data_IF_096747099778
#
_entry.id   IF_096747099778
#
_cell.length_a   1.000
_cell.length_b   1.000
_cell.length_c   1.000
_cell.angle_alpha   90.00
_cell.angle_beta   90.00
_cell.angle_gamma   90.00
#
_symmetry.space_group_name_H-M   'P 1'
#
loop_
_entity.id
_entity.type
_entity.pdbx_description
1 polymer ?
#
# COMPACT_ATOMS: atom_id res chain seq x y z
N UNK A 1 71.51 5.81 17.36
CA UNK A 1 70.88 4.79 16.40
C UNK A 1 70.22 5.25 15.16
N UNK A 2 70.37 4.75 13.86
CA UNK A 2 70.24 5.38 12.70
C UNK A 2 68.52 5.09 12.56
N UNK A 3 67.50 6.35 12.57
CA UNK A 3 66.07 6.13 12.11
C UNK A 3 66.03 6.28 10.38
N UNK A 4 64.96 6.22 10.52
CA UNK A 4 64.37 6.24 8.69
C UNK A 4 62.98 7.16 8.55
N UNK A 5 63.69 7.93 8.05
CA UNK A 5 62.04 9.12 8.33
C UNK A 5 60.93 8.57 7.31
N UNK A 6 59.43 8.54 7.76
CA UNK A 6 58.73 7.95 7.34
C UNK A 6 57.43 9.11 7.54
N UNK A 7 56.04 8.87 7.06
CA UNK A 7 55.07 9.67 7.58
C UNK A 7 53.97 8.77 7.19
N UNK A 8 52.68 9.14 8.20
CA UNK A 8 51.45 8.66 8.47
C UNK A 8 50.32 9.62 8.16
N UNK A 9 49.57 9.65 7.30
CA UNK A 9 48.44 9.97 6.84
C UNK A 9 47.21 9.15 7.15
N UNK A 10 46.23 9.43 8.31
CA UNK A 10 45.01 9.44 8.03
C UNK A 10 44.01 9.96 7.50
N UNK A 11 43.50 9.45 6.38
CA UNK A 11 42.35 9.89 5.79
C UNK A 11 40.70 9.59 6.10
N UNK A 12 40.18 10.23 6.66
CA UNK A 12 38.75 10.07 6.93
C UNK A 12 38.25 10.11 5.66
N UNK A 13 37.98 9.67 5.23
CA UNK A 13 37.09 9.86 3.89
C UNK A 13 34.95 9.63 4.21
N UNK A 14 34.72 9.26 5.47
CA UNK A 14 33.47 8.95 5.87
C UNK A 14 32.69 9.97 6.26
N UNK A 15 31.11 9.87 6.13
CA UNK A 15 30.48 10.90 6.30
C UNK A 15 30.47 11.34 8.18
N UNK A 16 31.10 10.94 8.74
CA UNK A 16 31.23 10.93 9.98
C UNK A 16 32.60 11.31 10.54
N UNK A 17 33.01 12.39 11.75
CA UNK A 17 33.80 12.86 12.71
C UNK A 17 34.27 11.94 13.11
N UNK A 18 36.15 11.58 13.13
CA UNK A 18 36.80 10.89 14.09
C UNK A 18 36.92 11.79 15.23
N UNK A 19 36.18 11.66 16.37
CA UNK A 19 36.17 12.40 16.97
C UNK A 19 37.71 12.34 18.17
N UNK A 20 37.73 11.17 18.01
CA UNK A 20 39.05 11.06 19.06
C UNK A 20 40.29 9.38 18.47
N UNK A 21 41.16 9.95 18.46
CA UNK A 21 42.35 8.66 18.21
C UNK A 21 43.11 8.13 19.53
N UNK A 22 43.25 6.60 19.55
CA UNK A 22 44.08 5.98 20.41
C UNK A 22 45.26 5.10 19.83
N UNK A 23 46.37 4.95 20.30
CA UNK A 23 47.40 4.46 19.45
C UNK A 23 48.15 3.72 20.98
N UNK A 24 48.50 2.27 20.89
CA UNK A 24 49.13 0.96 21.35
C UNK A 24 50.10 0.31 20.93
N UNK A 25 50.24 -0.86 21.33
CA UNK A 25 50.74 -1.88 20.62
C UNK A 25 51.94 -1.07 20.34
N UNK A 26 52.76 -0.23 20.55
CA UNK A 26 54.62 0.00 20.29
C UNK A 26 55.64 -0.50 21.56
N UNK A 27 56.21 -0.72 20.64
CA UNK A 27 57.59 -0.84 21.26
C UNK A 27 59.29 -0.09 21.14
N UNK A 28 59.58 0.35 22.37
CA UNK A 28 60.48 1.38 21.83
C UNK A 28 61.73 1.35 20.65
N UNK A 29 61.77 0.01 20.72
CA UNK A 29 63.48 -0.11 20.19
C UNK A 29 62.65 -0.14 18.47
N UNK A 30 61.39 -0.18 18.17
CA UNK A 30 61.32 -0.17 16.93
C UNK A 30 61.44 1.03 16.58
N UNK A 31 61.20 2.09 17.20
CA UNK A 31 61.36 3.90 16.47
C UNK A 31 62.19 4.62 17.44
N UNK A 32 62.53 5.77 16.63
CA UNK A 32 63.68 6.69 17.36
C UNK A 32 63.33 7.55 18.56
N UNK A 33 62.38 6.97 19.31
CA UNK A 33 61.62 7.77 20.70
C UNK A 33 60.57 8.87 20.66
N UNK A 34 61.09 9.87 19.74
CA UNK A 34 60.28 11.02 19.63
C UNK A 34 59.39 11.30 18.76
N UNK A 35 59.45 10.62 17.46
CA UNK A 35 58.69 10.93 16.64
C UNK A 35 57.83 9.19 16.08
N UNK A 36 57.05 9.13 17.30
CA UNK A 36 55.83 7.84 17.08
C UNK A 36 54.61 8.05 17.18
N UNK A 37 54.17 7.05 16.52
CA UNK A 37 52.44 7.15 16.62
C UNK A 37 51.76 7.61 17.77
N UNK A 38 52.03 7.00 18.75
CA UNK A 38 51.34 7.12 20.19
C UNK A 38 51.69 8.80 20.78
N UNK A 39 52.68 9.46 20.31
CA UNK A 39 53.27 10.65 20.55
C UNK A 39 52.25 11.40 19.43
N UNK A 40 52.53 11.65 18.61
CA UNK A 40 51.74 11.91 17.12
C UNK A 40 50.19 12.13 16.86
N UNK A 41 49.63 10.59 17.42
CA UNK A 41 47.91 10.73 16.95
C UNK A 41 47.27 9.85 17.90
N UNK A 42 48.15 10.40 19.10
CA UNK A 42 46.51 10.38 20.63
C UNK A 42 46.07 11.06 20.48
N UNK A 43 44.48 11.42 20.59
CA UNK A 43 44.19 12.22 21.03
C UNK A 43 43.50 12.94 19.97
N UNK A 44 43.97 12.41 18.74
CA UNK A 44 43.65 13.62 17.07
C UNK A 44 41.74 13.83 16.82
N UNK A 45 41.98 14.77 16.77
CA UNK A 45 40.16 14.86 15.80
C UNK A 45 40.65 14.76 14.38
N UNK A 46 39.74 14.31 13.68
CA UNK A 46 39.77 13.87 12.40
C UNK A 46 38.26 14.47 11.72
N UNK A 47 38.11 15.32 10.95
CA UNK A 47 36.83 15.90 10.59
C UNK A 47 36.69 14.88 9.60
N UNK A 48 35.45 14.46 8.84
CA UNK A 48 34.61 14.02 7.84
C UNK A 48 35.61 14.86 6.20
N UNK A 49 35.43 14.23 5.29
CA UNK A 49 36.27 14.56 4.34
C UNK A 49 37.82 14.83 4.61
N UNK A 50 38.64 15.15 5.80
CA UNK A 50 39.75 15.33 5.61
C UNK A 50 40.30 14.59 6.32
N UNK A 51 41.99 14.75 6.29
CA UNK A 51 43.12 14.06 6.80
C UNK A 51 44.30 14.70 7.69
N UNK A 52 44.68 13.89 8.40
CA UNK A 52 45.83 14.35 9.18
C UNK A 52 47.34 13.44 8.78
N UNK A 53 48.33 14.65 8.86
CA UNK A 53 49.44 14.03 8.20
C UNK A 53 50.33 14.25 9.50
N UNK A 54 51.67 13.39 9.82
CA UNK A 54 52.29 13.48 10.74
C UNK A 54 53.28 12.81 10.31
N UNK A 55 54.75 13.15 10.74
CA UNK A 55 56.06 12.53 10.50
C UNK A 55 56.49 11.64 11.96
N UNK A 56 56.48 10.74 11.26
CA UNK A 56 57.10 8.91 12.10
C UNK A 56 58.70 8.82 11.48
N UNK A 57 59.25 8.22 12.78
CA UNK A 57 60.39 7.99 12.49
C UNK A 57 60.94 6.36 12.79
N UNK A 58 61.03 5.43 12.44
CA UNK A 58 61.10 4.10 12.93
C UNK A 58 62.51 3.74 12.75
N UNK A 59 63.32 3.14 13.66
CA UNK A 59 64.81 2.42 13.55
C UNK A 59 64.95 2.05 12.61
N UNK A 60 66.24 2.10 11.95
CA UNK A 60 66.39 1.59 11.08
C UNK A 60 66.64 0.12 10.87
N UNK A 61 67.33 -0.66 12.14
CA UNK A 61 67.77 -1.73 12.81
C UNK A 61 66.62 -2.98 12.77
N UNK A 62 65.33 -1.78 13.27
CA UNK A 62 64.28 -2.91 13.88
C UNK A 62 63.63 -3.91 12.70
N UNK A 63 63.16 -4.60 12.26
CA UNK A 63 62.67 -5.65 11.74
C UNK A 63 61.11 -5.34 11.64
N UNK A 64 60.17 -4.92 12.48
CA UNK A 64 58.75 -4.67 12.57
C UNK A 64 58.59 -3.02 13.46
N UNK A 65 57.72 -2.17 12.83
CA UNK A 65 57.17 -1.12 13.52
C UNK A 65 55.71 -1.40 13.83
N UNK A 66 55.26 -2.50 14.29
CA UNK A 66 53.67 -2.08 14.64
C UNK A 66 53.22 -1.54 15.55
N UNK A 67 51.94 -0.89 15.08
CA UNK A 67 51.33 -0.05 15.69
C UNK A 67 49.57 -0.48 15.78
N UNK A 68 48.68 -0.36 16.87
CA UNK A 68 47.56 -0.45 16.68
C UNK A 68 46.55 0.95 16.89
N UNK A 69 45.66 1.15 16.01
CA UNK A 69 44.98 2.43 16.33
C UNK A 69 43.89 1.95 16.55
N UNK A 70 43.12 2.83 17.54
CA UNK A 70 41.71 2.85 17.87
C UNK A 70 41.13 4.06 17.11
N UNK A 71 39.66 4.28 16.27
CA UNK A 71 39.55 5.87 15.99
C UNK A 71 37.98 5.36 16.47
N UNK A 72 37.70 6.45 16.83
CA UNK A 72 36.43 6.82 17.71
C UNK A 72 35.79 7.83 16.61
N UNK A 73 34.52 7.31 16.07
CA UNK A 73 33.33 8.68 15.19
C UNK A 73 32.09 9.06 16.34
N UNK A 74 31.83 10.11 16.04
CA UNK A 74 31.21 10.64 16.22
C UNK A 74 29.99 10.33 16.68
N UNK A 75 29.56 9.29 15.72
CA UNK A 75 28.28 8.54 15.72
C UNK A 75 28.19 7.00 15.99
N UNK A 76 29.29 6.97 17.17
CA UNK A 76 29.74 5.61 18.03
C UNK A 76 30.19 4.58 17.35
N UNK A 77 30.73 4.79 16.13
CA UNK A 77 31.28 3.78 15.19
C UNK A 77 33.11 3.39 15.85
N UNK A 78 33.27 2.49 16.15
CA UNK A 78 34.72 2.22 16.61
C UNK A 78 34.98 1.45 15.54
N UNK A 79 36.50 2.02 15.08
CA UNK A 79 37.46 1.23 14.34
C UNK A 79 38.60 0.50 15.02
N UNK A 80 39.07 -0.57 14.95
CA UNK A 80 40.42 -0.59 15.47
C UNK A 80 40.77 -1.50 14.31
N UNK A 81 42.30 -1.39 14.52
CA UNK A 81 43.30 -2.39 13.08
C UNK A 81 44.70 -1.90 13.81
N UNK A 82 45.55 -2.84 12.99
CA UNK A 82 46.97 -3.27 13.57
C UNK A 82 47.73 -3.01 12.40
N UNK A 83 48.85 -2.01 11.76
CA UNK A 83 49.22 -2.13 10.96
C UNK A 83 50.96 -1.71 11.08
N UNK A 84 51.80 -1.97 9.94
CA UNK A 84 53.60 -1.86 10.45
C UNK A 84 54.04 -0.21 9.21
N UNK A 85 54.13 0.52 10.32
CA UNK A 85 54.85 1.66 9.75
C UNK A 85 56.18 1.58 8.53
N UNK A 86 56.64 0.54 8.89
CA UNK A 86 57.49 -0.20 7.95
C UNK A 86 57.44 -0.02 6.71
N UNK A 87 55.90 -0.17 5.79
CA UNK A 87 55.03 -0.24 5.10
C UNK A 87 55.63 0.79 4.42
N UNK A 88 55.44 1.97 4.73
CA UNK A 88 55.46 2.83 4.19
C UNK A 88 57.34 3.37 3.70
N UNK A 89 58.40 1.95 3.54
CA UNK A 89 59.20 1.84 2.94
C UNK A 89 59.38 0.42 2.54
N UNK A 90 58.52 -0.09 1.91
CA UNK A 90 58.32 -0.83 1.18
C UNK A 90 59.15 -2.29 2.55
N UNK A 91 59.55 -2.32 3.53
CA UNK A 91 60.24 -3.46 3.96
C UNK A 91 59.07 -4.27 4.79
N UNK A 92 57.81 -4.26 5.69
CA UNK A 92 57.20 -5.02 5.80
C UNK A 92 55.76 -5.03 5.87
N UNK A 93 55.15 -5.64 5.04
CA UNK A 93 53.32 -5.56 4.88
C UNK A 93 53.16 -6.35 6.33
N UNK A 94 51.24 -5.68 6.35
CA UNK A 94 50.62 -6.43 7.45
C UNK A 94 49.57 -5.43 7.96
N UNK A 95 48.65 -5.84 7.46
CA UNK A 95 47.25 -5.31 8.02
C UNK A 95 46.25 -6.34 8.69
N UNK A 96 45.73 -5.92 10.06
CA UNK A 96 45.15 -6.33 10.97
C UNK A 96 43.77 -6.05 11.16
N UNK A 97 42.73 -6.10 10.48
CA UNK A 97 41.91 -5.16 11.07
C UNK A 97 40.55 -5.93 11.96
N UNK A 98 40.83 -5.34 13.57
CA UNK A 98 40.19 -6.05 14.66
C UNK A 98 38.97 -5.61 14.94
N UNK A 99 38.31 -4.79 14.80
CA UNK A 99 37.00 -4.43 15.16
C UNK A 99 36.48 -3.15 13.94
N UNK A 100 35.69 -3.94 13.18
CA UNK A 100 35.47 -3.03 11.81
C UNK A 100 33.73 -2.60 12.05
N UNK A 101 34.16 -1.06 11.71
CA UNK A 101 33.09 -0.33 11.45
C UNK A 101 33.16 0.07 10.05
N UNK A 102 33.87 0.57 9.48
CA UNK A 102 33.70 0.80 8.10
C UNK A 102 35.10 0.15 7.25
N UNK A 103 35.07 0.52 6.02
CA UNK A 103 36.21 -0.11 5.37
C UNK A 103 37.85 0.98 5.28
N UNK A 104 38.20 -0.41 5.13
CA UNK A 104 39.72 0.28 5.78
C UNK A 104 40.47 -0.19 4.52
N UNK A 105 41.49 0.82 3.91
CA UNK A 105 42.74 0.78 2.82
C UNK A 105 43.63 1.12 3.66
N UNK A 106 44.75 1.02 3.35
CA UNK A 106 46.25 1.11 3.05
C UNK A 106 47.12 1.40 2.02
N UNK A 107 47.87 2.18 1.58
CA UNK A 107 48.62 2.16 0.32
C UNK A 107 50.11 3.18 1.12
N UNK A 108 51.09 2.21 0.58
CA UNK A 108 51.90 3.00 -0.17
C UNK A 108 52.29 4.44 -0.96
N UNK A 109 52.15 5.04 -0.46
CA UNK A 109 52.70 6.50 -1.65
C UNK A 109 54.54 6.99 -1.49
N UNK A 110 54.68 7.83 -2.29
CA UNK A 110 56.00 8.39 -2.66
C UNK A 110 56.17 9.29 -1.60
N UNK A 111 58.05 8.89 -1.16
CA UNK A 111 58.67 9.62 -0.35
C UNK A 111 57.94 9.34 0.95
N UNK A 112 58.41 8.11 1.52
CA UNK A 112 57.72 7.10 2.51
C UNK A 112 56.27 7.52 3.23
N UNK A 113 55.59 7.73 2.59
CA UNK A 113 54.28 7.75 3.11
C UNK A 113 53.27 6.67 3.40
N UNK A 114 52.82 6.52 4.39
CA UNK A 114 51.93 5.23 4.63
C UNK A 114 50.84 5.95 4.34
N UNK A 115 49.73 5.64 3.66
CA UNK A 115 48.07 6.56 3.84
C UNK A 115 47.49 5.39 4.34
N UNK A 116 46.71 5.93 5.07
CA UNK A 116 45.46 4.81 5.44
C UNK A 116 44.32 5.79 5.28
N UNK A 117 43.33 5.06 4.25
CA UNK A 117 41.63 5.56 3.89
C UNK A 117 40.56 4.94 4.86
N UNK A 118 40.21 5.41 5.20
CA UNK A 118 38.48 5.16 6.40
C UNK A 118 37.19 5.71 5.44
N UNK A 119 36.55 5.08 5.02
CA UNK A 119 35.45 4.96 4.01
C UNK A 119 34.34 4.04 4.50
N UNK A 120 33.17 4.94 4.35
CA UNK A 120 31.65 4.35 4.67
C UNK A 120 31.68 2.57 3.17
N UNK A 121 31.07 2.06 4.47
CA UNK A 121 30.70 0.87 3.58
C UNK A 121 29.69 1.21 2.56
N UNK A 122 29.47 -0.05 2.16
CA UNK A 122 28.23 0.13 0.98
C UNK A 122 26.97 -0.25 1.55
N UNK A 123 26.51 -0.83 2.34
CA UNK A 123 25.40 -0.43 3.58
C UNK A 123 24.92 1.19 3.93
N UNK A 124 25.98 1.67 4.40
CA UNK A 124 25.78 2.85 5.25
C UNK A 124 25.86 3.78 4.35
N UNK A 125 26.00 3.85 3.12
CA UNK A 125 26.11 4.84 2.08
C UNK A 125 25.01 4.72 1.55
N UNK A 126 23.68 3.04 1.21
CA UNK A 126 22.87 2.78 1.13
C UNK A 126 21.81 3.23 1.91
N UNK A 127 21.87 3.05 3.33
CA UNK A 127 20.76 4.00 4.02
C UNK A 127 21.03 5.08 4.46
N UNK A 128 22.13 5.91 4.56
CA UNK A 128 22.33 7.45 4.52
C UNK A 128 21.89 7.96 3.40
N UNK A 129 21.58 7.17 1.65
CA UNK A 129 20.50 7.30 0.88
C UNK A 129 19.19 7.41 0.64
N UNK A 130 19.14 6.22 1.63
CA UNK A 130 17.43 5.98 1.64
C UNK A 130 16.95 7.04 2.91
N UNK A 131 17.95 7.65 4.10
CA UNK A 131 17.31 8.62 4.30
C UNK A 131 17.45 9.85 3.84
N UNK A 132 17.81 9.99 2.68
CA UNK A 132 17.70 11.51 1.98
C UNK A 132 16.28 11.36 1.10
N UNK A 133 15.75 10.49 0.63
CA UNK A 133 14.80 10.14 -0.02
C UNK A 133 13.82 9.87 1.28
N UNK A 134 13.71 9.79 2.50
CA UNK A 134 12.96 9.56 3.49
C UNK A 134 12.55 11.52 3.49
N UNK A 135 13.49 12.00 3.39
CA UNK A 135 13.46 13.51 3.61
C UNK A 135 13.05 14.63 2.49
N UNK A 136 13.12 13.64 1.27
CA UNK A 136 12.26 13.93 -0.18
C UNK A 136 10.84 14.11 -0.28
N UNK A 137 10.50 12.62 0.49
CA UNK A 137 8.98 12.21 0.73
C UNK A 137 8.28 12.98 1.51
N UNK A 138 9.07 13.23 2.82
CA UNK A 138 8.49 14.25 4.14
C UNK A 138 8.63 15.88 3.64
N UNK A 139 9.32 16.01 2.28
CA UNK A 139 9.09 17.33 1.18
C UNK A 139 7.48 17.47 0.57
N UNK A 140 7.52 16.22 -0.11
CA UNK A 140 6.49 15.91 -1.11
C UNK A 140 5.19 15.88 0.27
N UNK A 141 5.37 15.05 1.64
CA UNK A 141 4.15 15.30 1.76
C UNK A 141 3.62 16.75 2.26
N UNK A 142 4.46 17.16 2.85
CA UNK A 142 4.04 18.91 3.35
C UNK A 142 3.59 19.78 1.68
N UNK A 143 3.81 19.19 1.24
CA UNK A 143 3.24 20.08 -0.30
C UNK A 143 1.61 18.91 -1.09
N UNK A 144 1.36 18.46 -0.33
CA UNK A 144 -0.19 17.36 -0.37
C UNK A 144 0.19 16.58 -1.70
N UNK A 145 1.24 16.35 -2.16
CA UNK A 145 1.58 15.40 -3.06
C UNK A 145 1.91 14.12 -2.82
N UNK A 146 1.02 13.42 -2.51
CA UNK A 146 1.00 11.91 -1.56
C UNK A 146 1.11 10.53 -2.39
N UNK A 147 1.28 10.91 -3.96
CA UNK A 147 1.57 9.88 -4.96
C UNK A 147 2.86 9.81 -4.78
N UNK A 148 3.42 10.98 -5.01
CA UNK A 148 5.27 11.23 -5.11
C UNK A 148 5.87 11.15 -3.97
N UNK A 149 5.38 11.27 -2.38
CA UNK A 149 6.12 10.84 -1.05
C UNK A 149 5.90 9.62 -0.63
N UNK A 150 4.82 8.56 -1.49
CA UNK A 150 4.73 7.08 -1.67
C UNK A 150 5.51 6.62 -2.56
N UNK A 151 6.43 7.01 -3.54
CA UNK A 151 6.87 6.21 -4.52
C UNK A 151 8.80 7.06 -3.72
N UNK A 152 8.85 8.00 -3.14
CA UNK A 152 9.95 8.46 -2.82
C UNK A 152 10.16 6.99 -1.24
N UNK A 153 9.41 7.10 -0.51
CA UNK A 153 9.32 6.16 0.53
C UNK A 153 9.55 4.88 0.51
N UNK A 154 8.81 4.13 -1.34
CA UNK A 154 9.26 3.04 -1.95
C UNK A 154 10.65 2.91 -2.14
N UNK A 155 11.48 3.83 -2.73
CA UNK A 155 12.82 3.76 -3.53
C UNK A 155 13.41 3.74 -1.99
N UNK A 156 13.35 4.93 -0.90
CA UNK A 156 13.80 4.57 0.21
C UNK A 156 13.85 3.32 0.82
N UNK A 157 12.65 2.43 1.32
CA UNK A 157 12.83 1.20 1.68
C UNK A 157 13.26 0.08 1.36
N UNK A 158 13.25 0.43 -0.30
CA UNK A 158 14.54 -1.02 -0.79
C UNK A 158 15.83 -0.99 -0.57
N UNK A 159 16.79 0.81 -0.17
CA UNK A 159 17.80 0.49 -0.03
C UNK A 159 18.27 0.88 1.76
N UNK A 160 16.97 1.24 2.59
CA UNK A 160 17.19 1.20 4.06
C UNK A 160 17.95 0.08 4.77
N UNK A 161 18.58 -0.42 5.63
CA UNK A 161 18.81 -1.35 6.01
C UNK A 161 19.13 -1.25 7.52
N UNK A 162 19.08 -0.19 7.97
CA UNK A 162 18.47 -0.13 9.66
C UNK A 162 17.01 -0.17 10.01
N UNK A 163 16.66 -0.85 11.24
CA UNK A 163 15.53 -1.06 11.71
C UNK A 163 14.92 -0.28 11.87
N UNK A 164 15.85 1.33 12.60
CA UNK A 164 15.04 2.33 12.72
C UNK A 164 14.99 3.46 11.67
N UNK A 165 15.16 3.50 10.76
CA UNK A 165 14.90 3.83 9.57
C UNK A 165 14.00 3.13 8.54
N UNK A 166 14.27 1.99 8.64
CA UNK A 166 12.99 1.25 7.92
C UNK A 166 12.05 1.04 8.87
N UNK A 167 11.49 1.36 9.94
CA UNK A 167 10.25 1.60 10.92
C UNK A 167 9.81 3.15 10.94
N UNK A 168 10.58 3.87 10.66
CA UNK A 168 10.25 5.21 9.95
C UNK A 168 9.55 5.36 8.74
N UNK A 169 10.47 4.84 7.95
CA UNK A 169 9.60 4.46 6.39
C UNK A 169 8.65 4.46 6.47
N UNK A 170 7.92 3.29 6.99
CA UNK A 170 6.93 2.25 7.20
C UNK A 170 5.88 2.77 7.62
N UNK A 171 5.99 3.93 8.30
CA UNK A 171 5.20 4.80 9.15
C UNK A 171 4.86 6.32 8.69
N UNK A 172 5.64 6.97 8.35
CA UNK A 172 5.68 7.85 6.94
C UNK A 172 5.17 7.62 5.61
N UNK A 173 4.90 6.18 5.17
CA UNK A 173 4.66 5.86 4.20
C UNK A 173 3.11 5.61 4.55
N UNK A 174 2.90 5.06 5.47
CA UNK A 174 1.31 4.45 6.13
C UNK A 174 0.54 5.90 6.29
N UNK A 175 1.12 7.15 6.76
CA UNK A 175 0.78 8.26 6.97
C UNK A 175 0.28 8.96 5.07
N UNK A 176 0.63 9.13 4.31
CA UNK A 176 0.62 8.95 2.87
C UNK A 176 -0.17 8.24 2.23
N UNK A 177 -0.23 7.29 2.67
CA UNK A 177 -1.18 6.56 1.63
C UNK A 177 -2.58 6.60 2.44
N UNK A 178 -2.58 6.95 3.83
CA UNK A 178 -4.19 7.06 4.62
C UNK A 178 -4.84 8.56 4.06
N UNK A 179 -3.76 9.85 3.82
CA UNK A 179 -3.80 11.03 3.21
C UNK A 179 -4.31 11.10 1.97
N UNK A 180 -4.03 10.16 1.18
CA UNK A 180 -3.93 9.88 -0.27
C UNK A 180 -5.66 9.16 -0.61
N UNK A 181 -5.84 8.16 0.45
CA UNK A 181 -6.85 7.67 0.75
C UNK A 181 -8.10 8.91 0.71
N UNK A 182 -7.84 9.50 1.91
CA UNK A 182 -8.93 10.57 2.31
C UNK A 182 -9.13 10.82 0.94
N UNK A 183 -8.37 11.56 0.41
CA UNK A 183 -8.46 12.49 -0.86
C UNK A 183 -9.04 12.26 -1.93
N UNK A 184 -8.91 10.58 -2.34
CA UNK A 184 -9.55 9.79 -3.55
C UNK A 184 -11.21 9.45 -2.60
N UNK A 185 -11.14 8.83 -1.26
CA UNK A 185 -12.68 9.01 -0.81
C UNK A 185 -13.35 10.02 -0.98
N UNK A 186 -13.51 11.47 -0.50
CA UNK A 186 -13.75 13.09 -1.09
C UNK A 186 -13.71 12.96 -2.41
N UNK A 187 -12.72 12.82 -3.41
CA UNK A 187 -13.31 12.71 -4.26
C UNK A 187 -14.30 11.99 -5.10
N UNK A 188 -14.31 10.90 -4.83
CA UNK A 188 -15.37 9.69 -4.92
C UNK A 188 -16.82 10.48 -4.67
N UNK A 189 -16.96 10.60 -3.56
CA UNK A 189 -18.35 11.73 -3.41
C UNK A 189 -18.40 13.19 -4.04
N UNK A 190 -17.73 13.70 -4.36
CA UNK A 190 -17.89 14.79 -4.88
C UNK A 190 -18.20 14.61 -6.66
N UNK A 191 -17.84 13.55 -7.16
CA UNK A 191 -17.82 13.05 -8.57
C UNK A 191 -19.24 12.51 -8.27
N UNK A 192 -20.17 11.56 -7.42
CA UNK A 192 -21.29 11.11 -7.51
C UNK A 192 -22.36 11.81 -7.16
N UNK A 193 -21.99 13.43 -6.41
CA UNK A 193 -22.67 14.40 -6.49
C UNK A 193 -23.06 15.55 -7.57
N UNK A 194 -22.00 15.28 -8.63
CA UNK A 194 -22.22 16.05 -9.62
C UNK A 194 -23.28 16.05 -10.63
N UNK A 195 -24.36 17.12 -10.69
CA UNK A 195 -25.42 16.90 -11.46
C UNK A 195 -25.18 17.57 -13.25
N UNK A 196 -23.52 17.57 -13.51
CA UNK A 196 -23.54 18.06 -14.46
C UNK A 196 -23.21 16.61 -16.09
N UNK A 197 -23.08 16.05 -15.66
CA UNK A 197 -23.08 14.61 -16.30
C UNK A 197 -23.01 12.90 -15.72
N UNK A 198 -22.81 12.21 -16.30
CA UNK A 198 -22.53 11.14 -15.82
C UNK A 198 -21.12 10.25 -15.62
N UNK A 199 -20.52 10.51 -13.98
CA UNK A 199 -19.44 10.51 -13.56
C UNK A 199 -19.45 8.89 -12.69
N UNK A 200 -20.45 8.10 -12.93
CA UNK A 200 -20.12 6.68 -12.11
C UNK A 200 -19.19 6.09 -12.35
N UNK A 201 -18.36 5.44 -13.24
CA UNK A 201 -17.08 5.41 -13.67
C UNK A 201 -15.67 6.22 -12.90
N UNK A 202 -15.47 7.19 -12.94
CA UNK A 202 -14.71 8.13 -11.98
C UNK A 202 -14.31 8.11 -10.56
N UNK A 203 -15.86 8.11 -9.99
CA UNK A 203 -16.39 7.47 -8.54
C UNK A 203 -15.45 6.12 -8.61
N UNK A 204 -16.16 5.29 -8.90
CA UNK A 204 -15.77 3.96 -8.84
C UNK A 204 -14.54 3.82 -8.78
N UNK A 205 -13.47 4.57 -9.86
CA UNK A 205 -12.01 4.44 -9.48
C UNK A 205 -11.16 4.84 -8.50
N UNK A 206 -12.16 6.64 -8.14
CA UNK A 206 -11.70 6.70 -7.01
C UNK A 206 -11.98 6.32 -5.57
N UNK A 207 -13.43 5.76 -5.25
CA UNK A 207 -13.71 4.88 -4.46
C UNK A 207 -12.37 3.22 -4.46
N UNK A 208 -12.51 3.25 -5.27
CA UNK A 208 -11.28 2.16 -5.49
C UNK A 208 -9.67 1.97 -5.15
N UNK A 209 -9.41 3.34 -5.52
CA UNK A 209 -8.19 3.74 -5.20
C UNK A 209 -7.90 4.07 -3.91
N UNK A 210 -8.94 4.86 -2.92
CA UNK A 210 -8.93 4.81 -1.61
C UNK A 210 -9.01 3.54 -0.92
N UNK A 211 -9.79 2.69 -1.40
CA UNK A 211 -9.36 1.08 -0.76
C UNK A 211 -8.45 0.56 -0.68
N UNK A 212 -7.37 0.82 -2.13
CA UNK A 212 -6.35 0.35 -2.16
C UNK A 212 -5.32 1.19 -0.81
N UNK A 213 -5.65 2.43 -0.82
CA UNK A 213 -4.83 3.16 -0.24
C UNK A 213 -4.75 2.78 1.72
N UNK A 214 -5.95 3.14 1.88
CA UNK A 214 -6.08 2.71 3.34
C UNK A 214 -5.84 1.23 3.62
N UNK A 215 -5.94 0.23 2.74
CA UNK A 215 -5.47 -1.38 2.98
C UNK A 215 -3.92 -1.40 2.97
N UNK A 216 -3.09 -0.35 2.18
CA UNK A 216 -1.85 -0.34 2.42
C UNK A 216 -1.34 0.41 3.06
N UNK A 217 -1.83 1.42 4.01
CA UNK A 217 -1.55 1.93 5.37
C UNK A 217 -2.14 1.41 6.39
N UNK A 218 -3.07 0.25 6.67
CA UNK A 218 -3.28 -0.42 7.42
C UNK A 218 -2.15 -1.57 7.62
N UNK A 219 -1.98 -2.11 6.34
CA UNK A 219 -0.83 -3.22 6.59
C UNK A 219 0.68 -2.45 6.84
N UNK A 220 1.02 -1.51 6.63
CA UNK A 220 2.33 -1.09 6.97
C UNK A 220 2.21 -0.94 8.62
N UNK A 221 1.29 0.22 9.03
CA UNK A 221 1.14 0.24 10.89
C UNK A 221 -0.41 0.67 10.81
N UNK A 222 -1.11 -0.33 11.64
CA UNK A 222 -2.44 -0.63 12.15
C UNK A 222 -2.72 0.71 12.88
N UNK A 223 -3.78 1.57 12.67
CA UNK A 223 -4.60 2.20 13.43
C UNK A 223 -6.24 2.77 13.52
N UNK A 224 -6.84 2.46 14.85
CA UNK A 224 -8.33 2.52 14.46
C UNK A 224 -9.05 3.55 13.46
N UNK A 225 -8.27 4.28 13.26
CA UNK A 225 -8.76 5.53 12.53
C UNK A 225 -8.42 4.92 11.06
N UNK A 226 -7.23 4.34 10.87
CA UNK A 226 -7.20 3.22 9.48
C UNK A 226 -8.24 2.72 9.00
N UNK A 227 -8.20 2.08 9.95
CA UNK A 227 -9.59 0.60 10.04
C UNK A 227 -10.76 1.00 9.64
N UNK A 228 -11.33 2.05 10.81
CA UNK A 228 -12.81 2.64 10.65
C UNK A 228 -12.82 3.45 8.60
N UNK A 229 -11.89 4.25 8.13
CA UNK A 229 -12.07 5.46 6.95
C UNK A 229 -12.03 3.79 6.10
N UNK A 230 -11.07 2.31 6.43
CA UNK A 230 -10.86 1.09 5.24
C UNK A 230 -12.42 0.67 5.55
N UNK A 231 -13.15 0.63 6.62
CA UNK A 231 -14.47 -0.17 6.32
C UNK A 231 -15.69 0.98 6.26
N UNK A 232 -15.22 2.25 6.22
CA UNK A 232 -16.37 3.09 5.42
C UNK A 232 -16.39 2.83 3.94
N UNK A 233 -15.22 2.76 3.54
CA UNK A 233 -14.96 2.39 1.94
C UNK A 233 -15.43 1.49 1.57
N UNK A 234 -14.98 0.46 2.24
CA UNK A 234 -15.59 -0.76 1.95
C UNK A 234 -17.25 -1.12 2.02
N UNK A 235 -17.98 -0.16 2.64
CA UNK A 235 -19.17 -0.24 2.97
C UNK A 235 -19.81 0.49 1.51
N UNK A 236 -19.57 1.56 1.05
CA UNK A 236 -19.42 2.46 0.31
C UNK A 236 -19.17 1.47 -1.03
N UNK A 237 -18.10 0.89 -1.32
CA UNK A 237 -17.80 -0.02 -2.67
C UNK A 237 -18.57 -1.16 -2.69
N UNK A 238 -19.34 -2.10 -1.62
CA UNK A 238 -20.28 -3.09 -1.75
C UNK A 238 -21.89 -2.26 -1.86
N UNK A 239 -22.18 -1.41 -1.17
CA UNK A 239 -23.50 -0.68 -1.66
C UNK A 239 -23.61 -0.33 -3.04
N UNK A 240 -22.58 0.63 -3.55
CA UNK A 240 -23.06 0.49 -5.00
C UNK A 240 -23.12 -0.28 -6.02
N UNK A 241 -22.17 -1.25 -5.62
CA UNK A 241 -22.10 -2.49 -6.55
C UNK A 241 -23.51 -3.34 -6.47
N UNK A 242 -24.17 -3.17 -5.01
CA UNK A 242 -25.52 -4.26 -5.26
C UNK A 242 -26.28 -2.97 -5.53
N UNK A 243 -26.43 -1.29 -5.28
CA UNK A 243 -27.26 -1.09 -6.04
C UNK A 243 -27.41 -1.34 -7.88
N UNK A 244 -25.94 -1.05 -8.39
CA UNK A 244 -25.84 -1.16 -9.65
C UNK A 244 -26.08 -2.46 -10.62
N UNK A 245 -25.83 -3.48 -9.63
CA UNK A 245 -26.29 -5.13 -9.52
C UNK A 245 -28.17 -4.67 -9.60
N UNK A 246 -28.45 -4.33 -9.18
CA UNK A 246 -30.12 -4.18 -8.68
C UNK A 246 -30.62 -3.23 -10.00
N UNK A 247 -30.14 -2.07 -10.29
CA UNK A 247 -30.68 -1.30 -11.47
C UNK A 247 -30.65 -1.96 -12.89
N UNK A 248 -29.45 -3.14 -13.43
CA UNK A 248 -29.43 -3.87 -14.17
C UNK A 248 -30.45 -4.72 -14.30
N UNK A 249 -30.97 -5.33 -13.33
CA UNK A 249 -31.95 -6.57 -13.20
C UNK A 249 -33.15 -5.42 -13.17
N UNK A 250 -33.53 -4.07 -12.94
CA UNK A 250 -34.65 -3.62 -12.91
C UNK A 250 -34.55 -3.29 -14.34
N UNK A 251 -33.40 -2.92 -14.88
CA UNK A 251 -33.75 -2.75 -16.85
C UNK A 251 -34.26 -3.68 -17.26
N UNK A 252 -33.67 -5.20 -17.28
CA UNK A 252 -34.18 -6.32 -17.84
C UNK A 252 -35.00 -6.43 -17.61
N UNK A 253 -35.72 -6.26 -16.32
CA UNK A 253 -37.36 -6.71 -15.51
C UNK A 253 -37.88 -5.98 -16.54
N UNK A 254 -37.95 -4.78 -16.72
CA UNK A 254 -38.48 -3.76 -17.50
C UNK A 254 -38.72 -4.12 -18.92
N UNK A 255 -37.62 -4.65 -19.83
CA UNK A 255 -37.83 -5.21 -20.86
C UNK A 255 -38.45 -6.23 -21.28
N UNK A 256 -38.13 -7.07 -20.15
CA UNK A 256 -39.49 -8.62 -20.49
C UNK A 256 -40.95 -7.86 -20.03
N UNK A 257 -41.10 -7.12 -18.99
CA UNK A 257 -42.49 -6.76 -19.06
C UNK A 257 -43.10 -6.11 -20.53
N UNK A 258 -41.97 -5.36 -21.03
CA UNK A 258 -42.92 -4.87 -22.35
C UNK A 258 -43.17 -6.06 -23.24
N UNK A 259 -41.91 -6.83 -23.29
CA UNK A 259 -42.13 -7.81 -24.11
C UNK A 259 -43.44 -8.57 -24.09
N UNK A 260 -43.48 -9.12 -22.86
CA UNK A 260 -44.86 -9.66 -22.33
C UNK A 260 -45.84 -9.00 -22.99
N UNK A 261 -46.13 -7.24 -22.59
CA UNK A 261 -47.27 -6.60 -22.93
C UNK A 261 -47.69 -6.71 -24.19
N UNK A 262 -46.27 -6.72 -24.96
CA UNK A 262 -47.16 -6.35 -26.54
C UNK A 262 -47.52 -8.44 -26.84
N UNK A 263 -46.34 -8.99 -26.54
CA UNK A 263 -46.97 -10.93 -26.61
C UNK A 263 -48.55 -11.16 -26.51
N UNK A 264 -49.14 -10.32 -25.59
CA UNK A 264 -50.47 -10.68 -24.53
C UNK A 264 -49.88 -12.16 -24.11
N UNK A 265 -48.83 -12.52 -24.07
CA UNK A 265 -48.91 -13.80 -23.69
C UNK A 265 -48.97 -13.40 -21.65
N UNK A 266 -49.40 -14.64 -21.44
CA UNK A 266 -49.21 -14.16 -19.46
C UNK A 266 -48.37 -14.75 -19.44
N UNK A 267 -47.92 -15.93 -18.81
CA UNK A 267 -46.99 -16.64 -18.94
C UNK A 267 -45.29 -15.68 -18.86
N UNK A 268 -45.11 -14.75 -19.46
CA UNK A 268 -44.38 -13.85 -19.47
C UNK A 268 -44.06 -13.00 -18.15
N UNK A 269 -45.36 -12.54 -17.84
CA UNK A 269 -45.31 -11.54 -16.72
C UNK A 269 -44.39 -12.30 -15.45
N UNK A 270 -44.56 -13.67 -15.21
CA UNK A 270 -43.98 -14.38 -14.44
C UNK A 270 -42.58 -14.12 -14.18
N UNK A 271 -41.74 -13.97 -15.48
CA UNK A 271 -40.47 -13.69 -16.01
C UNK A 271 -40.07 -12.46 -15.40
N UNK A 272 -40.69 -10.98 -15.98
CA UNK A 272 -40.50 -10.44 -15.42
C UNK A 272 -40.26 -9.74 -13.73
N UNK A 273 -41.49 -10.68 -13.41
CA UNK A 273 -41.82 -9.98 -11.86
C UNK A 273 -40.66 -10.90 -10.89
N UNK A 274 -40.25 -12.17 -11.11
CA UNK A 274 -38.97 -13.07 -10.99
C UNK A 274 -37.89 -11.76 -10.99
N UNK A 275 -37.68 -10.98 -11.92
CA UNK A 275 -36.06 -10.04 -11.82
C UNK A 275 -36.37 -9.14 -11.14
N UNK A 276 -37.66 -8.19 -11.18
CA UNK A 276 -38.36 -7.39 -10.04
C UNK A 276 -38.11 -7.71 -8.73
N UNK A 277 -38.40 -9.08 -8.22
CA UNK A 277 -38.36 -9.46 -6.97
C UNK A 277 -36.72 -9.62 -6.44
N UNK A 278 -35.71 -10.12 -7.65
CA UNK A 278 -34.57 -10.19 -7.78
C UNK A 278 -33.77 -8.66 -7.16
N UNK A 279 -34.29 -7.64 -7.97
CA UNK A 279 -33.62 -6.51 -8.04
C UNK A 279 -34.08 -5.65 -7.03
N UNK A 280 -35.51 -6.21 -6.09
CA UNK A 280 -35.56 -5.67 -4.75
C UNK A 280 -35.13 -5.80 -3.78
N UNK A 281 -34.79 -7.15 -3.70
CA UNK A 281 -33.42 -8.30 -2.65
C UNK A 281 -32.08 -7.44 -2.52
N UNK A 282 -31.87 -7.03 -4.40
CA UNK A 282 -30.83 -6.13 -4.42
C UNK A 282 -30.55 -5.06 -3.59
N UNK A 283 -31.69 -3.95 -3.72
CA UNK A 283 -32.21 -2.35 -3.28
C UNK A 283 -32.11 -2.96 -1.67
N UNK A 284 -32.63 -3.63 -1.28
CA UNK A 284 -32.63 -3.95 0.07
C UNK A 284 -31.30 -4.18 0.49
N UNK A 285 -30.83 -4.93 0.27
CA UNK A 285 -29.04 -5.28 0.33
C UNK A 285 -28.26 -4.01 0.15
N UNK A 286 -28.85 -3.19 -0.71
CA UNK A 286 -27.74 -1.88 -0.70
C UNK A 286 -27.85 -0.94 0.21
N UNK A 287 -29.53 -1.23 0.65
CA UNK A 287 -30.03 0.20 1.74
C UNK A 287 -29.19 -0.59 2.99
N UNK A 288 -29.31 -1.79 2.97
CA UNK A 288 -28.63 -2.16 4.70
C UNK A 288 -26.80 -1.92 4.50
N UNK A 289 -26.07 -1.75 3.67
CA UNK A 289 -24.75 -1.09 3.52
C UNK A 289 -25.25 0.22 3.84
N UNK A 290 -25.96 1.02 2.73
CA UNK A 290 -25.83 2.43 3.84
C UNK A 290 -25.95 3.18 4.85
N UNK A 291 -27.34 2.07 5.54
CA UNK A 291 -27.84 2.48 6.93
C UNK A 291 -26.69 1.86 8.10
N UNK A 292 -26.02 0.66 7.47
CA UNK A 292 -24.54 0.61 8.03
C UNK A 292 -23.40 1.44 7.99
N UNK A 293 -23.12 2.03 7.15
CA UNK A 293 -22.14 3.53 6.84
C UNK A 293 -22.58 4.73 7.84
N UNK A 294 -24.17 5.08 7.28
CA UNK A 294 -24.26 6.15 8.38
C UNK A 294 -24.18 5.94 9.88
N UNK A 295 -24.43 4.69 11.03
CA UNK A 295 -24.18 4.24 12.44
C UNK A 295 -22.79 4.69 12.56
N UNK A 296 -22.02 4.49 11.22
CA UNK A 296 -20.18 4.66 11.24
C UNK A 296 -19.62 6.51 11.06
N UNK A 297 -20.57 7.20 10.85
CA UNK A 297 -20.67 8.51 10.35
C UNK A 297 -20.36 8.57 9.00
N UNK A 298 -20.94 9.43 8.33
CA UNK A 298 -21.26 10.63 7.39
C UNK A 298 -22.64 10.75 6.76
N UNK A 299 -22.79 11.85 6.67
CA UNK A 299 -24.17 12.29 6.50
C UNK A 299 -24.43 11.95 5.01
N UNK A 300 -23.39 11.88 4.22
CA UNK A 300 -23.22 11.64 2.84
C UNK A 300 -23.60 9.57 2.31
N UNK A 301 -23.99 9.05 3.58
CA UNK A 301 -24.48 8.22 3.48
C UNK A 301 -26.27 8.38 3.51
N UNK A 302 -26.94 9.31 3.78
CA UNK A 302 -27.96 9.38 4.11
C UNK A 302 -28.71 9.75 2.50
N UNK A 303 -27.79 10.52 1.65
CA UNK A 303 -28.63 10.44 0.01
C UNK A 303 -28.20 8.81 -0.40
N UNK A 304 -27.08 8.57 -0.12
CA UNK A 304 -27.51 7.06 -0.94
C UNK A 304 -28.34 6.25 -0.19
N UNK A 305 -28.66 6.29 0.96
CA UNK A 305 -29.89 5.20 1.49
C UNK A 305 -31.25 5.94 0.98
N UNK A 306 -31.38 7.17 1.12
CA UNK A 306 -33.02 7.97 0.49
C UNK A 306 -32.99 7.65 -1.19
N UNK A 307 -32.30 7.55 -1.96
CA UNK A 307 -32.19 6.94 -3.19
C UNK A 307 -32.40 5.65 -3.40
N UNK A 308 -31.79 4.73 -3.03
CA UNK A 308 -32.48 3.41 -2.85
C UNK A 308 -33.49 3.22 -2.27
N UNK A 309 -34.10 3.89 -1.17
CA UNK A 309 -35.11 4.15 -0.84
C UNK A 309 -36.80 4.05 -1.83
N UNK A 310 -36.09 4.94 -2.52
CA UNK A 310 -36.84 5.34 -3.84
C UNK A 310 -37.09 5.01 -4.65
N UNK A 311 -35.95 3.88 -4.84
CA UNK A 311 -35.82 2.72 -6.26
C UNK A 311 -36.89 1.60 -5.40
N UNK A 312 -36.41 1.52 -4.05
CA UNK A 312 -37.30 0.31 -3.59
C UNK A 312 -39.14 -0.20 -3.43
N UNK A 313 -39.19 1.64 -3.56
CA UNK A 313 -40.55 1.87 -3.44
C UNK A 313 -41.36 1.48 -4.82
N UNK A 314 -40.64 2.25 -5.53
CA UNK A 314 -40.85 2.13 -7.19
C UNK A 314 -41.23 0.76 -7.83
N UNK A 315 -39.69 -0.25 -7.81
CA UNK A 315 -39.82 -1.48 -7.51
C UNK A 315 -40.78 -1.81 -7.21
N UNK A 316 -41.43 -1.88 -6.02
CA UNK A 316 -42.63 -2.79 -5.14
C UNK A 316 -43.89 -2.03 -5.86
N UNK A 317 -44.32 -0.88 -6.30
CA UNK A 317 -45.34 -0.42 -7.08
C UNK A 317 -45.66 -1.53 -8.20
N UNK A 318 -44.40 -1.86 -8.55
CA UNK A 318 -44.50 -2.34 -10.13
C UNK A 318 -44.52 -3.82 -9.77
N UNK A 319 -44.23 -4.38 -9.03
CA UNK A 319 -44.46 -5.72 -8.56
C UNK A 319 -46.26 -6.33 -8.10
N UNK A 320 -46.26 -5.08 -7.12
CA UNK A 320 -47.95 -4.64 -6.82
C UNK A 320 -48.62 -4.93 -8.28
N UNK A 321 -48.23 -4.07 -9.29
CA UNK A 321 -49.44 -3.98 -10.45
C UNK A 321 -49.35 -5.12 -11.17
N UNK A 322 -47.76 -5.62 -11.64
CA UNK A 322 -48.20 -7.29 -12.07
C UNK A 322 -49.09 -7.88 -11.29
N UNK A 323 -48.96 -8.52 -10.04
CA UNK A 323 -49.64 -9.24 -9.00
C UNK A 323 -51.16 -8.71 -9.25
N UNK A 324 -51.75 -7.98 -9.22
CA UNK A 324 -52.99 -7.33 -9.40
C UNK A 324 -53.48 -7.77 -10.97
N UNK A 325 -52.75 -7.48 -11.77
CA UNK A 325 -53.22 -7.80 -13.52
C UNK A 325 -53.13 -9.58 -13.47
N UNK A 326 -52.17 -10.25 -12.67
CA UNK A 326 -52.52 -11.64 -12.81
C UNK A 326 -53.57 -12.19 -11.67
N UNK A 327 -54.11 -11.18 -11.09
CA UNK A 327 -55.07 -11.85 -10.03
C UNK A 327 -56.34 -11.21 -11.48
N UNK A 328 -56.09 -10.40 -11.70
CA UNK A 328 -57.34 -10.28 -13.08
C UNK A 328 -57.80 -11.11 -13.94
N UNK A 329 -56.60 -11.19 -14.45
CA UNK A 329 -56.95 -12.44 -15.63
C UNK A 329 -56.97 -13.74 -14.94
N UNK A 330 -56.27 -14.17 -13.66
CA UNK A 330 -56.84 -15.33 -13.43
C UNK A 330 -58.60 -15.39 -13.23
N UNK A 331 -59.38 -14.52 -12.50
CA UNK A 331 -60.86 -14.26 -12.27
C UNK A 331 -61.56 -14.50 -13.44
N UNK A 332 -60.74 -13.52 -14.36
CA UNK A 332 -61.29 -13.66 -16.15
C UNK A 332 -61.51 -14.95 -16.30
N UNK A 333 -60.38 -15.72 -16.72
CA UNK A 333 -60.27 -16.62 -16.84
C UNK A 333 -61.12 -18.09 -16.21
N UNK A 334 -61.45 -18.37 -14.75
CA UNK A 334 -62.29 -18.56 -14.09
C UNK A 334 -63.75 -18.52 -14.46
N UNK A 335 -64.04 -17.47 -14.71
CA UNK A 335 -65.23 -16.67 -14.91
C UNK A 335 -66.10 -17.49 -16.43
N UNK A 336 -64.65 -17.44 -17.19
CA UNK A 336 -64.92 -18.14 -18.42
C UNK A 336 -65.53 -19.75 -18.55
N UNK A 337 -64.25 -19.98 -17.25
CA UNK A 337 -64.64 -21.34 -17.57
C UNK A 337 -65.50 -21.66 -16.99
N UNK A 338 -66.56 -20.96 -15.93
CA UNK A 338 -68.24 -21.09 -15.29
C UNK A 338 -69.18 -20.98 -16.19
N UNK A 339 -68.76 -19.80 -16.78
CA UNK A 339 -70.21 -19.51 -18.24
C UNK A 339 -69.74 -20.89 -19.24
N UNK A 340 -69.11 -21.06 -19.35
CA UNK A 340 -68.90 -22.68 -20.73
C UNK A 340 -69.48 -23.94 -19.46
N UNK A 341 -69.31 -24.16 -18.13
CA UNK A 341 -69.96 -25.28 -17.43
C UNK A 341 -71.65 -24.99 -17.27
N UNK A 342 -72.09 -23.52 -17.02
CA UNK A 342 -73.37 -23.12 -17.32
C UNK A 342 -74.26 -23.16 -18.34
N UNK A 343 -73.49 -23.04 -19.49
CA UNK A 343 -73.85 -23.35 -21.03
C UNK A 343 -73.90 -24.63 -21.22
N UNK A 344 -72.95 -25.61 -20.67
CA UNK A 344 -73.16 -27.41 -20.86
C UNK A 344 -74.20 -27.84 -20.36
N UNK A 345 -74.53 -26.99 -18.99
CA UNK A 345 -76.10 -27.46 -18.31
C UNK A 345 -76.80 -26.75 -18.33
N UNK A 346 -77.57 -25.79 -19.21
CA UNK A 346 -78.88 -25.37 -19.68
C UNK A 346 -78.92 -25.81 -21.30
N UNK A 347 -78.77 -27.50 -21.15
CA UNK A 347 -79.63 -27.78 -22.04
C UNK A 347 -80.26 -29.36 -22.17
N UNK A 348 -81.73 -29.19 -21.07
CA UNK A 348 -82.06 -30.36 -21.17
C UNK A 348 -83.33 -30.33 -22.21
N UNK A 349 -83.76 -30.88 -23.09
CA UNK A 349 -84.68 -32.08 -23.49
C UNK A 349 -84.41 -33.07 -24.72
N UNK A 350 -84.86 -34.65 -24.02
CA UNK A 350 -86.10 -34.83 -24.01
C UNK A 350 -87.28 -35.04 -25.54
N UNK A 351 -87.35 -36.15 -26.32
CA UNK A 351 -88.28 -36.82 -27.02
C UNK A 351 -87.85 -37.15 -28.28
N UNK A 352 -88.36 -38.34 -28.39
CA UNK A 352 -89.19 -39.39 -28.78
C UNK A 352 -88.97 -40.67 -29.31
N UNK A 353 -89.81 -41.83 -29.04
CA UNK A 353 -89.64 -43.13 -29.51
C UNK A 353 -90.38 -43.41 -30.95
N UNK A 354 -89.84 -44.28 -31.49
CA UNK A 354 -90.90 -45.71 -32.10
C UNK A 354 -90.11 -46.67 -32.68
N UNK A 355 -91.00 -47.95 -32.75
CA UNK A 355 -90.98 -49.36 -32.82
C UNK A 355 -90.23 -49.65 -34.31
N UNK A 356 -89.73 -51.18 -34.11
CA UNK A 356 -90.51 -52.20 -34.88
C UNK A 356 -89.47 -53.04 -36.14
N UNK A 357 -88.72 -54.05 -35.56
CA UNK A 357 -88.62 -55.52 -35.54
C UNK A 357 -88.86 -55.92 -37.43
N UNK A 358 -88.02 -56.73 -37.77
CA UNK A 358 -88.32 -58.23 -38.52
C UNK A 358 -87.18 -58.37 -39.46
N UNK A 359 -86.80 -60.08 -39.50
CA UNK A 359 -85.75 -60.46 -40.17
C UNK A 359 -85.56 -60.97 -41.44
N UNK A 360 -84.35 -61.35 -41.94
CA UNK A 360 -84.11 -62.30 -42.75
C UNK A 360 -82.83 -62.07 -42.93
N UNK A 361 -82.45 -63.65 -43.07
CA UNK A 361 -80.99 -64.11 -43.76
C UNK A 361 -79.57 -64.21 -43.14
#
# INVERSE_FOLDING_TARGET
MGSIHTRLRIVNNTNTDIINTSVSGIDNYDWDGGSRPDHNFNGVFIRSKCSEERREEVNRNARHCPFTMTLNFRNGNVDTFRIHQKQAIGCCDGFKHIRKSHDITYERIENNLLKITIENTEKQLQNEKAERLKKEGEAAMKQKQYEAATKKYDEALRLANESQTINSLKADKATACYEQGKSSLQEGWDLENDTTGDKSQEAEKQFSEAQSMFQQAENLRHTLEQEKSLKITNIKIDGNRLFNEANELEKEAFTLFQEARESKVFDDYTTSQNKYKEALNKYESAKEKFDEGMKMSDNKFEVCSEITDEHIKEVTKVIDAIDRVELNHNINQVNVEEEQKETELENPNINSNFEKQIDMA
#
